data_IF_220777243856
#
_entry.id   IF_220777243856
#
_cell.length_a   1.000
_cell.length_b   1.000
_cell.length_c   1.000
_cell.angle_alpha   90.00
_cell.angle_beta   90.00
_cell.angle_gamma   90.00
#
_symmetry.space_group_name_H-M   'P 1'
#
loop_
_entity.id
_entity.type
_entity.pdbx_description
1 polymer ?
#
# COMPACT_ATOMS: atom_id res chain seq x y z
N UNK A 1 -13.36 10.91 -10.48
CA UNK A 1 -12.05 9.23 -10.05
C UNK A 1 -10.49 9.70 -10.15
N UNK A 2 -9.93 9.54 -8.90
CA UNK A 2 -8.36 9.69 -9.15
C UNK A 2 -7.88 8.77 -9.92
N UNK A 3 -6.90 9.34 -10.76
CA UNK A 3 -6.27 7.88 -11.35
C UNK A 3 -4.52 8.10 -10.42
N UNK A 4 -4.13 6.82 -10.16
CA UNK A 4 -2.73 6.67 -9.13
C UNK A 4 -1.33 7.36 -9.79
N UNK A 5 -2.03 7.73 -10.82
CA UNK A 5 -0.26 8.89 -11.02
C UNK A 5 -1.12 10.55 -10.12
N UNK A 6 -2.36 10.29 -10.27
CA UNK A 6 -2.60 12.05 -9.49
C UNK A 6 -2.46 11.29 -7.84
N UNK A 7 -2.66 10.79 -7.42
CA UNK A 7 -2.38 9.94 -6.15
C UNK A 7 -1.02 10.16 -5.97
N UNK A 8 -0.07 9.33 -6.70
CA UNK A 8 1.04 9.68 -6.80
C UNK A 8 1.93 10.98 -6.72
N UNK A 9 1.24 11.70 -7.53
CA UNK A 9 1.74 13.18 -7.18
C UNK A 9 1.32 14.31 -6.37
N UNK A 10 0.05 14.10 -5.99
CA UNK A 10 -0.18 14.77 -4.61
C UNK A 10 0.23 13.78 -3.36
N UNK A 11 0.80 12.50 -2.95
CA UNK A 11 1.57 12.32 -2.19
C UNK A 11 3.27 12.44 -1.95
N UNK A 12 3.99 12.51 -3.13
CA UNK A 12 4.96 13.60 -3.44
C UNK A 12 5.19 14.93 -3.03
N UNK A 13 3.92 15.76 -3.32
CA UNK A 13 3.67 17.24 -2.85
C UNK A 13 3.30 17.17 -1.05
N UNK A 14 2.39 16.31 -0.62
CA UNK A 14 2.31 16.14 0.83
C UNK A 14 3.45 15.84 1.60
N UNK A 15 4.60 15.25 0.97
CA UNK A 15 5.74 14.67 1.56
C UNK A 15 7.01 15.92 1.74
N UNK A 16 6.57 16.80 0.47
CA UNK A 16 8.24 17.86 -0.37
C UNK A 16 7.10 18.84 0.78
N UNK A 17 6.20 19.42 1.16
CA UNK A 17 5.69 20.32 2.21
C UNK A 17 5.83 19.91 3.70
N UNK A 18 5.85 19.17 4.34
CA UNK A 18 6.37 18.34 5.48
C UNK A 18 7.76 18.26 5.45
N UNK A 19 8.89 18.50 4.84
CA UNK A 19 10.43 17.82 4.49
C UNK A 19 10.24 16.58 4.98
N UNK A 20 9.86 15.42 4.54
CA UNK A 20 9.33 13.97 5.04
C UNK A 20 10.33 13.58 3.60
N UNK A 21 10.33 13.86 3.00
CA UNK A 21 11.50 13.55 2.17
C UNK A 21 12.93 12.55 2.00
N UNK A 22 13.25 13.24 3.87
CA UNK A 22 14.97 12.81 4.25
C UNK A 22 14.51 11.23 4.88
N UNK A 23 13.17 11.01 5.07
CA UNK A 23 12.58 9.69 5.56
C UNK A 23 12.31 8.54 4.73
N UNK A 24 11.94 9.34 3.30
CA UNK A 24 11.54 7.80 2.53
C UNK A 24 12.65 7.77 1.69
N UNK A 25 13.64 6.81 2.29
CA UNK A 25 14.47 5.94 1.59
C UNK A 25 14.00 4.74 1.16
N UNK A 26 14.45 4.06 0.06
CA UNK A 26 13.98 3.03 -0.45
C UNK A 26 13.90 2.03 0.48
N UNK A 27 14.62 1.32 1.06
CA UNK A 27 14.71 0.94 2.32
C UNK A 27 13.65 0.92 3.47
N UNK A 28 13.43 2.56 4.52
CA UNK A 28 12.80 2.74 5.01
C UNK A 28 10.69 2.60 4.41
N UNK A 29 10.65 2.89 3.26
CA UNK A 29 9.48 2.81 2.71
C UNK A 29 9.45 1.07 2.49
N UNK A 30 10.14 0.52 1.89
CA UNK A 30 9.73 -0.92 1.92
C UNK A 30 9.73 -1.82 3.77
N UNK A 31 10.22 -0.89 4.67
CA UNK A 31 9.92 -1.71 5.43
C UNK A 31 8.30 -1.31 6.15
N UNK A 32 8.26 -0.08 6.51
CA UNK A 32 6.92 0.45 6.28
C UNK A 32 5.89 -0.32 5.35
N UNK A 33 6.03 -0.55 4.29
CA UNK A 33 4.90 -1.42 3.36
C UNK A 33 4.68 -2.85 3.70
N UNK A 34 5.71 -3.44 4.17
CA UNK A 34 6.16 -4.64 5.13
C UNK A 34 4.81 -4.31 6.20
N UNK A 35 5.19 -3.67 6.89
CA UNK A 35 4.27 -3.60 8.52
C UNK A 35 2.53 -3.19 7.74
N UNK A 36 2.08 -2.81 7.03
CA UNK A 36 0.80 -2.13 6.44
C UNK A 36 0.66 -3.36 5.62
N UNK A 37 0.79 -3.92 5.00
CA UNK A 37 0.61 -5.32 4.75
C UNK A 37 0.36 -6.93 5.40
N UNK A 38 0.88 -6.39 6.48
CA UNK A 38 0.85 -7.83 7.77
C UNK A 38 -0.57 -6.89 8.56
N UNK A 39 -0.59 -5.52 8.74
CA UNK A 39 -1.75 -5.09 9.22
C UNK A 39 -3.54 -5.29 7.89
N UNK A 40 -2.97 -5.33 6.63
CA UNK A 40 -4.04 -5.95 6.00
C UNK A 40 -4.35 -7.40 6.22
N UNK A 41 -3.40 -8.07 5.98
CA UNK A 41 -3.20 -9.19 6.47
C UNK A 41 -4.66 -9.58 7.85
N UNK A 42 -4.29 -8.94 8.87
CA UNK A 42 -4.98 -8.61 9.97
C UNK A 42 -6.65 -8.55 9.59
N UNK A 43 -6.71 -7.42 9.05
CA UNK A 43 -8.01 -6.81 8.72
C UNK A 43 -8.83 -7.79 7.86
N UNK A 44 -8.09 -8.37 6.89
CA UNK A 44 -9.08 -9.81 6.32
C UNK A 44 -9.37 -10.70 6.74
N UNK A 45 -8.15 -11.33 7.60
CA UNK A 45 -8.69 -12.54 8.64
C UNK A 45 -9.69 -12.24 9.73
N UNK A 46 -9.54 -10.81 10.38
CA UNK A 46 -10.71 -11.03 11.34
C UNK A 46 -12.02 -10.46 10.52
N UNK A 47 -12.24 -9.59 9.38
CA UNK A 47 -13.43 -10.10 8.23
C UNK A 47 -13.90 -10.84 7.85
N UNK A 48 -13.23 -12.22 7.60
CA UNK A 48 -13.46 -13.07 7.16
C UNK A 48 -13.91 -14.23 8.20
N UNK A 49 -13.57 -13.94 9.79
CA UNK A 49 -13.67 -14.96 10.74
C UNK A 49 -15.27 -14.34 10.84
N UNK A 50 -15.24 -13.12 10.99
CA UNK A 50 -16.77 -12.53 11.75
C UNK A 50 -18.12 -12.74 11.16
N UNK A 51 -18.66 -13.44 11.54
CA UNK A 51 -20.16 -14.16 10.86
C UNK A 51 -21.10 -13.18 10.41
N UNK A 52 -20.87 -11.86 10.44
CA UNK A 52 -21.90 -10.46 9.55
C UNK A 52 -20.90 -9.90 8.59
N UNK A 53 -19.51 -10.16 8.16
CA UNK A 53 -18.33 -9.07 8.17
C UNK A 53 -18.26 -9.68 6.36
N UNK A 54 -18.85 -10.75 6.74
CA UNK A 54 -18.43 -11.61 4.69
C UNK A 54 -18.71 -11.23 3.70
N UNK A 55 -20.30 -10.52 3.68
CA UNK A 55 -20.63 -10.14 2.69
C UNK A 55 -19.90 -8.44 2.33
N UNK A 56 -19.42 -7.81 2.98
CA UNK A 56 -19.38 -6.08 2.77
C UNK A 56 -17.66 -5.84 3.18
N UNK A 57 -16.68 -6.71 2.63
CA UNK A 57 -15.26 -6.44 2.63
C UNK A 57 -15.24 -4.60 2.23
N UNK A 58 -15.39 -4.72 1.23
CA UNK A 58 -15.41 -3.20 0.67
C UNK A 58 -16.48 -1.85 1.76
N UNK A 59 -17.21 -2.14 2.34
CA UNK A 59 -17.41 -1.20 3.75
C UNK A 59 -16.71 -1.32 4.94
N UNK A 60 -15.95 -1.79 5.09
CA UNK A 60 -14.94 -2.49 6.33
C UNK A 60 -13.83 -0.95 6.30
N UNK A 61 -13.96 -0.21 7.36
CA UNK A 61 -12.99 0.74 7.37
C UNK A 61 -11.80 0.10 7.63
N UNK A 62 -11.66 -0.94 8.26
CA UNK A 62 -10.67 -1.28 8.65
C UNK A 62 -9.32 -2.27 7.47
N UNK A 63 -10.48 -2.82 6.81
CA UNK A 63 -9.76 -3.29 5.62
C UNK A 63 -9.72 -1.57 4.23
N UNK A 64 -10.54 -1.42 4.01
CA UNK A 64 -10.11 -0.18 2.78
C UNK A 64 -8.67 0.52 3.49
N UNK A 65 -8.86 0.75 4.83
CA UNK A 65 -7.52 1.91 5.22
C UNK A 65 -6.78 1.08 5.30
N UNK A 66 -6.15 -0.14 5.06
CA UNK A 66 -4.76 -0.92 5.11
C UNK A 66 -4.45 -1.11 3.92
N UNK A 67 -5.73 -1.28 2.60
CA UNK A 67 -5.21 -1.13 1.02
C UNK A 67 -5.03 0.09 0.80
N UNK A 68 -5.46 1.29 1.07
CA UNK A 68 -4.97 2.74 0.89
C UNK A 68 -3.33 2.94 1.39
N UNK A 69 -3.54 2.55 2.51
CA UNK A 69 -2.35 2.57 3.21
C UNK A 69 -0.64 1.70 2.17
N UNK A 70 -1.28 0.67 1.92
CA UNK A 70 -0.43 -0.79 1.19
C UNK A 70 0.11 0.55 -0.05
N UNK A 71 -1.21 1.12 -0.89
CA UNK A 71 -1.21 1.52 -2.18
C UNK A 71 -0.20 2.94 -2.12
N UNK A 72 -0.52 3.93 -0.90
CA UNK A 72 0.91 4.70 -0.32
C UNK A 72 1.85 4.49 -0.81
N UNK A 73 2.23 3.66 -0.04
CA UNK A 73 3.58 3.12 0.06
C UNK A 73 3.80 2.52 -1.22
N UNK A 74 3.44 2.01 -1.93
CA UNK A 74 4.07 1.51 -2.97
C UNK A 74 4.03 2.28 -4.03
N UNK A 75 3.24 3.51 -4.28
CA UNK A 75 3.19 4.31 -5.19
C UNK A 75 4.14 5.15 -4.92
N UNK A 76 4.77 5.25 -3.23
CA UNK A 76 6.00 6.04 -2.72
C UNK A 76 7.35 5.43 -3.12
N UNK A 77 6.96 4.51 -3.20
CA UNK A 77 8.14 3.39 -3.41
C UNK A 77 8.64 3.39 -5.15
N UNK A 78 7.19 3.10 -5.74
CA UNK A 78 7.48 3.57 -7.34
C UNK A 78 8.37 4.97 -7.30
N UNK A 79 7.68 6.12 -7.47
CA UNK A 79 8.03 7.39 -7.41
C UNK A 79 9.88 7.72 -6.68
N UNK A 80 10.04 7.25 -5.53
CA UNK A 80 11.53 7.38 -5.36
C UNK A 80 12.47 6.75 -6.04
N UNK A 81 12.13 5.58 -6.20
CA UNK A 81 12.77 4.64 -7.18
C UNK A 81 13.13 5.23 -8.59
N UNK A 82 12.24 5.68 -9.34
CA UNK A 82 11.98 6.29 -10.36
C UNK A 82 11.45 5.36 -11.49
N UNK A 83 10.96 4.51 -11.02
CA UNK A 83 9.90 3.30 -11.90
C UNK A 83 8.13 3.98 -12.51
N UNK A 84 7.73 3.26 -13.37
CA UNK A 84 6.94 3.38 -13.94
C UNK A 84 6.04 2.73 -13.19
N UNK A 85 4.86 3.44 -13.21
CA UNK A 85 3.29 2.64 -12.81
C UNK A 85 3.10 1.39 -13.85
N UNK A 86 2.70 0.28 -13.59
CA UNK A 86 1.86 -0.56 -14.52
C UNK A 86 0.86 -0.27 -15.22
N UNK A 87 0.98 -0.08 -16.29
CA UNK A 87 -0.74 -0.24 -17.11
C UNK A 87 -1.59 -0.56 -17.24
N UNK A 88 -1.80 -1.41 -15.84
CA UNK A 88 -3.11 -2.94 -16.42
C UNK A 88 -4.21 -2.46 -15.48
N UNK A 89 -5.36 -2.27 -16.18
CA UNK A 89 -6.48 -2.39 -14.99
C UNK A 89 -7.14 -3.24 -14.92
N UNK A 90 -7.66 -3.48 -13.65
CA UNK A 90 -7.88 -4.76 -12.73
C UNK A 90 -9.04 -5.18 -13.53
N UNK A 91 -8.77 -6.46 -13.94
CA UNK A 91 -9.58 -7.44 -14.19
C UNK A 91 -10.65 -8.15 -13.83
N UNK A 92 -11.80 -7.57 -13.51
CA UNK A 92 -13.20 -7.76 -13.04
C UNK A 92 -13.16 -9.21 -13.13
N UNK A 93 -12.80 -10.42 -12.14
CA UNK A 93 -12.73 -11.20 -12.45
C UNK A 93 -14.50 -11.85 -12.48
N UNK A 94 -15.18 -12.60 -13.53
CA UNK A 94 -16.36 -13.14 -13.78
C UNK A 94 -16.91 -14.57 -12.98
N UNK A 95 -18.02 -14.34 -12.62
CA UNK A 95 -18.54 -15.97 -12.01
C UNK A 95 -17.78 -16.96 -11.10
N UNK A 96 -18.14 -15.82 -10.02
CA UNK A 96 -17.16 -16.88 -8.77
C UNK A 96 -18.28 -16.72 -7.24
N UNK A 97 -18.03 -18.19 -7.25
CA UNK A 97 -18.75 -18.61 -5.65
C UNK A 97 -18.50 -17.81 -4.69
N UNK A 98 -19.27 -17.58 -3.40
CA UNK A 98 -19.06 -16.93 -2.20
C UNK A 98 -17.41 -17.82 -1.73
N UNK A 99 -17.43 -18.51 -1.82
CA UNK A 99 -16.07 -19.71 -1.40
C UNK A 99 -15.15 -19.45 -2.10
N UNK A 100 -14.94 -19.45 -3.20
CA UNK A 100 -14.19 -19.28 -4.54
C UNK A 100 -13.69 -17.71 -4.40
N UNK A 101 -14.20 -17.08 -3.73
CA UNK A 101 -13.96 -15.96 -3.91
C UNK A 101 -13.25 -15.65 -1.94
N UNK A 102 -13.41 -16.14 -1.35
CA UNK A 102 -12.60 -16.11 -0.11
C UNK A 102 -11.18 -17.03 -0.56
N UNK A 103 -11.68 -17.77 -1.22
CA UNK A 103 -9.78 -18.89 -1.48
C UNK A 103 -8.98 -18.22 -2.43
N UNK A 104 -9.57 -17.06 -3.27
CA UNK A 104 -8.80 -16.48 -4.56
C UNK A 104 -8.31 -14.91 -3.60
N UNK A 105 -8.94 -14.41 -2.45
CA UNK A 105 -8.58 -13.28 -1.74
C UNK A 105 -7.56 -13.81 -0.67
N UNK A 106 -7.71 -14.78 -0.05
CA UNK A 106 -6.44 -15.64 0.07
C UNK A 106 -5.13 -15.55 -0.64
N UNK A 107 -5.35 -16.22 -1.58
CA UNK A 107 -4.53 -16.63 -2.52
C UNK A 107 -3.86 -15.27 -2.88
N UNK A 108 -4.13 -14.30 -3.55
CA UNK A 108 -4.16 -12.89 -3.73
C UNK A 108 -3.37 -12.12 -2.69
N UNK A 109 -3.49 -12.20 -1.50
CA UNK A 109 -3.35 -11.58 -0.10
C UNK A 109 -1.96 -12.48 0.22
N UNK A 110 -1.71 -14.12 -0.37
CA UNK A 110 -0.50 -14.62 -0.08
C UNK A 110 0.69 -14.26 -0.89
N UNK A 111 0.05 -14.07 -1.98
CA UNK A 111 1.28 -13.55 -3.33
C UNK A 111 1.59 -12.40 -2.92
N UNK A 112 1.07 -11.31 -2.42
CA UNK A 112 1.22 -10.43 -2.21
C UNK A 112 2.23 -10.03 -0.95
N UNK A 113 1.77 -10.43 0.05
CA UNK A 113 3.18 -10.93 1.29
C UNK A 113 3.96 -11.25 0.84
N UNK A 114 4.43 -12.41 -0.14
CA UNK A 114 5.12 -13.10 -0.82
C UNK A 114 6.27 -12.00 -1.48
N UNK A 115 5.61 -11.12 -2.36
CA UNK A 115 6.04 -10.12 -3.16
C UNK A 115 6.89 -9.11 -2.46
N UNK A 116 5.98 -8.88 -1.43
CA UNK A 116 6.59 -7.84 -0.29
C UNK A 116 7.46 -8.50 0.44
N UNK A 117 7.65 -10.07 0.74
CA UNK A 117 9.16 -10.48 1.48
C UNK A 117 9.71 -10.31 0.20
N UNK A 118 10.18 -10.56 -1.01
CA UNK A 118 10.84 -10.58 -1.51
C UNK A 118 11.89 -9.21 -1.76
N UNK A 119 10.26 -7.89 -1.62
CA UNK A 119 11.18 -6.49 -1.66
C UNK A 119 11.90 -6.34 -0.39
N UNK A 120 11.73 -6.80 0.78
CA UNK A 120 12.31 -6.86 2.07
C UNK A 120 13.50 -7.38 2.03
N UNK A 121 13.66 -9.00 1.50
CA UNK A 121 14.87 -9.20 0.95
C UNK A 121 15.97 -8.78 0.92
N UNK A 122 15.67 -7.90 -0.76
CA UNK A 122 16.42 -7.33 -1.35
C UNK A 122 17.37 -6.28 -0.53
N UNK A 123 17.07 -5.64 0.89
CA UNK A 123 17.38 -4.45 1.43
C UNK A 123 17.62 -4.70 2.72
N UNK A 124 17.40 -6.38 3.03
CA UNK A 124 17.60 -7.18 4.36
C UNK A 124 19.25 -6.87 4.74
N UNK A 125 20.07 -6.90 4.01
CA UNK A 125 21.90 -7.08 3.96
C UNK A 125 22.45 -5.70 3.62
N UNK A 126 21.98 -4.91 2.88
CA UNK A 126 22.23 -3.33 2.70
C UNK A 126 22.62 -2.76 3.92
N UNK A 127 23.66 -1.77 3.61
CA UNK A 127 23.83 -0.49 4.53
C UNK A 127 22.91 0.56 4.95
N UNK A 128 22.22 1.52 5.68
CA UNK A 128 22.30 2.37 5.50
C UNK A 128 22.67 3.04 4.39
N UNK A 129 22.45 3.60 3.00
CA UNK A 129 22.89 4.20 2.32
C UNK A 129 24.03 3.52 0.99
N UNK A 130 23.97 2.41 1.53
CA UNK A 130 24.48 1.45 0.03
C UNK A 130 23.76 0.86 -0.92
N UNK A 131 23.15 1.69 -1.40
CA UNK A 131 22.44 1.26 -3.08
C UNK A 131 23.41 0.63 -4.16
N UNK A 132 23.62 -0.46 -4.36
CA UNK A 132 23.66 -1.65 -4.97
C UNK A 132 22.25 -2.17 -5.71
N UNK A 133 21.21 -1.31 -6.44
CA UNK A 133 20.29 -1.50 -6.32
C UNK A 133 20.05 -1.47 -8.14
N UNK A 134 20.20 -3.14 -8.62
CA UNK A 134 19.62 -2.77 -9.67
C UNK A 134 18.39 -3.08 -9.84
N UNK A 135 18.23 -1.57 -10.56
CA UNK A 135 16.61 -1.03 -10.63
C UNK A 135 15.94 -1.88 -11.34
N UNK A 136 16.30 -3.04 -12.57
CA UNK A 136 15.59 -4.21 -12.81
C UNK A 136 14.48 -4.96 -11.74
N UNK A 137 15.89 -5.88 -10.94
CA UNK A 137 15.68 -6.63 -10.30
C UNK A 137 14.86 -5.55 -8.98
N UNK A 138 14.67 -4.68 -8.56
CA UNK A 138 13.41 -4.28 -7.57
C UNK A 138 12.21 -3.74 -8.27
N UNK A 139 11.82 -2.88 -9.47
CA UNK A 139 11.47 -2.79 -10.75
C UNK A 139 9.98 -3.94 -10.78
N UNK A 140 10.69 -5.02 -10.73
CA UNK A 140 9.67 -6.37 -10.95
C UNK A 140 9.13 -6.23 -9.92
N UNK A 141 9.55 -6.39 -8.63
CA UNK A 141 8.90 -7.44 -7.13
C UNK A 141 8.09 -6.11 -6.43
N UNK A 142 7.83 -4.54 -6.85
CA UNK A 142 6.96 -3.52 -6.60
C UNK A 142 6.11 -3.73 -7.63
N UNK A 143 6.16 -4.22 -9.05
CA UNK A 143 5.73 -3.86 -10.07
C UNK A 143 4.31 -5.56 -9.46
N UNK A 144 4.95 -7.18 -8.91
CA UNK A 144 4.18 -8.17 -8.45
C UNK A 144 3.87 -7.80 -7.11
N UNK A 145 3.90 -6.39 -6.22
CA UNK A 145 3.29 -6.66 -5.25
C UNK A 145 2.28 -5.78 -5.19
N UNK A 146 2.28 -4.59 -6.29
CA UNK A 146 1.43 -4.00 -7.02
C UNK A 146 0.15 -4.54 -8.11
N UNK A 147 0.36 -5.41 -8.59
CA UNK A 147 -0.52 -6.69 -10.03
C UNK A 147 -1.24 -7.25 -8.05
N UNK A 148 -0.51 -7.44 -7.15
CA UNK A 148 -1.33 -8.95 -5.99
C UNK A 148 -2.46 -8.12 -5.61
N UNK A 149 -1.94 -6.68 -4.61
CA UNK A 149 -2.60 -5.76 -4.32
C UNK A 149 -4.04 -4.75 -4.87
N UNK A 150 -3.65 -4.78 -6.30
CA UNK A 150 -4.72 -4.72 -7.41
C UNK A 150 -5.70 -6.17 -7.32
N UNK A 151 -5.53 -7.16 -7.38
CA UNK A 151 -6.23 -8.00 -7.62
C UNK A 151 -7.25 -8.35 -5.78
N UNK A 152 -6.26 -8.17 -4.65
CA UNK A 152 -6.85 -7.89 -3.62
C UNK A 152 -8.19 -7.12 -3.61
N UNK A 153 -7.78 -5.39 -3.90
CA UNK A 153 -8.92 -4.59 -4.07
C UNK A 153 -9.63 -5.21 -4.75
N UNK A 154 -9.46 -5.28 -6.14
CA UNK A 154 -10.38 -6.19 -7.24
C UNK A 154 -11.58 -7.19 -6.89
N UNK A 155 -10.85 -7.85 -5.85
CA UNK A 155 -11.63 -9.11 -4.88
C UNK A 155 -12.41 -8.71 -3.78
N UNK A 156 -12.09 -7.73 -3.55
CA UNK A 156 -12.66 -7.20 -2.38
C UNK A 156 -13.76 -6.19 -2.67
N UNK A 157 -13.43 -5.58 -3.71
CA UNK A 157 -14.94 -4.73 -4.47
C UNK A 157 -13.99 -3.07 -4.61
N UNK A 158 -13.19 -2.21 -4.11
CA UNK A 158 -12.51 -0.97 -3.78
C UNK A 158 -11.37 -0.79 -5.31
N UNK A 159 -11.54 0.80 -5.41
CA UNK A 159 -10.55 1.14 -6.77
C UNK A 159 -9.33 2.13 -5.42
N UNK A 160 -8.31 1.77 -6.12
CA UNK A 160 -7.09 1.71 -5.49
C UNK A 160 -6.62 3.07 -5.28
N UNK A 161 -7.26 3.86 -6.32
CA UNK A 161 -7.14 5.49 -6.47
C UNK A 161 -7.80 5.95 -5.29
N UNK A 162 -8.83 5.66 -5.41
CA UNK A 162 -10.18 6.28 -4.69
C UNK A 162 -9.70 5.81 -3.47
N UNK A 163 -9.29 4.74 -2.80
CA UNK A 163 -9.36 4.58 -1.48
C UNK A 163 -8.06 5.66 -0.84
N UNK A 164 -6.81 5.44 -1.52
CA UNK A 164 -5.44 5.72 -1.49
C UNK A 164 -5.85 7.30 -1.38
N UNK A 165 -6.43 8.08 -2.06
CA UNK A 165 -6.89 9.66 -2.30
C UNK A 165 -7.66 10.13 -0.94
N UNK A 166 -8.70 9.17 -0.59
CA UNK A 166 -9.54 9.50 0.59
C UNK A 166 -8.75 9.60 2.18
N UNK A 167 -7.48 8.19 1.82
CA UNK A 167 -6.72 8.52 2.96
C UNK A 167 -5.91 9.61 3.21
N UNK A 168 -5.25 10.14 1.80
CA UNK A 168 -4.17 10.73 1.55
C UNK A 168 -4.84 11.91 2.42
N UNK A 169 -6.21 12.91 1.91
CA UNK A 169 -6.84 13.77 2.35
C UNK A 169 -7.03 13.74 3.75
N UNK A 170 -7.33 12.48 4.57
CA UNK A 170 -7.90 12.49 5.78
C UNK A 170 -6.33 12.47 6.76
N UNK A 171 -5.35 12.02 5.68
CA UNK A 171 -3.54 12.16 6.24
C UNK A 171 -3.59 13.59 6.72
N UNK A 172 -3.85 14.26 5.79
CA UNK A 172 -3.55 16.24 5.41
C UNK A 172 -4.52 16.71 7.44
N UNK A 173 -5.42 16.69 7.39
CA UNK A 173 -6.11 16.84 8.45
C UNK A 173 -5.48 16.21 9.69
N UNK A 174 -4.53 15.53 9.95
CA UNK A 174 -4.05 14.34 10.90
C UNK A 174 -2.40 15.14 11.19
N UNK A 175 -1.89 15.37 10.02
CA UNK A 175 -0.22 15.90 10.08
C UNK A 175 -0.39 17.24 9.34
N UNK A 176 -0.92 17.73 9.96
CA UNK A 176 -1.45 19.58 9.23
C UNK A 176 0.35 20.05 9.38
N UNK A 177 0.82 20.65 8.23
CA UNK A 177 2.69 21.39 8.21
C UNK A 177 3.25 22.05 9.43
N UNK A 178 2.45 23.07 10.06
CA UNK A 178 2.78 23.53 11.22
C UNK A 178 3.29 22.79 12.30
N UNK A 179 2.77 21.43 12.33
CA UNK A 179 2.68 20.39 13.77
C UNK A 179 3.86 19.33 13.12
N UNK A 180 4.05 18.90 11.75
CA UNK A 180 4.78 17.64 11.26
C UNK A 180 5.83 18.38 10.55
N UNK A 181 5.88 19.61 9.96
CA UNK A 181 7.24 19.52 9.47
C UNK A 181 8.64 19.35 10.35
N UNK A 182 9.29 18.45 8.92
CA UNK A 182 10.99 17.74 9.80
C UNK A 182 10.58 16.52 10.62
N UNK A 183 9.25 16.26 10.90
CA UNK A 183 9.18 15.25 12.08
C UNK A 183 8.30 13.85 11.79
N UNK A 184 9.12 12.82 11.31
CA UNK A 184 7.98 11.73 10.96
C UNK A 184 7.40 10.86 12.22
N UNK A 185 7.58 11.25 13.77
CA UNK A 185 6.80 10.28 14.80
C UNK A 185 5.03 10.33 14.30
N UNK A 186 4.62 9.31 14.30
CA UNK A 186 3.61 9.27 14.59
C UNK A 186 2.53 9.90 15.49
N UNK A 187 1.70 10.74 15.19
CA UNK A 187 0.82 11.31 15.97
C UNK A 187 0.26 10.75 17.02
N UNK A 188 0.14 10.35 17.72
CA UNK A 188 -0.39 9.06 19.05
C UNK A 188 0.09 9.65 19.97
N UNK A 189 1.13 10.93 20.65
CA UNK A 189 1.75 11.38 21.72
C UNK A 189 1.20 13.12 22.09
N UNK A 190 0.19 13.82 21.68
CA UNK A 190 -0.64 14.25 22.03
C UNK A 190 -1.91 13.87 22.87
N UNK A 191 -2.15 13.25 23.53
CA UNK A 191 -3.35 13.44 25.06
C UNK A 191 -2.73 12.32 25.30
#
# INVERSE_FOLDING_TARGET
MATLQQVMDDQREFAIERDWGQFHTPKNLAMALGGEVGELSNAIADALSSPGDKAGLASLESVTSEIADVTLYLLRLFDVLGCSLPDRQVQRGQGTTASDSERLLFLALAKLVGAVGEILEFWQWSAVGEDETSLERVERRITAAFDHLARVAGLVGVGLADVAEAKLTHNADRYPISKSFGVHSKYTEFD
#
